data_IF_055310795264
#
_entry.id   IF_055310795264
#
_cell.length_a   1.000
_cell.length_b   1.000
_cell.length_c   1.000
_cell.angle_alpha   90.00
_cell.angle_beta   90.00
_cell.angle_gamma   90.00
#
_symmetry.space_group_name_H-M   'P 1'
#
loop_
_entity.id
_entity.type
_entity.pdbx_description
1 polymer ?
#
# COMPACT_ATOMS: atom_id res chain seq x y z
N UNK A 1 0.47 -31.62 5.34
CA UNK A 1 1.20 -30.18 5.76
C UNK A 1 -0.32 -29.29 6.01
N UNK A 2 -0.25 -28.67 6.81
CA UNK A 2 -1.07 -27.79 7.24
C UNK A 2 -0.89 -26.68 7.58
N UNK A 3 -1.26 -25.39 6.83
CA UNK A 3 -0.84 -24.28 6.76
C UNK A 3 -1.67 -23.47 7.45
N UNK A 4 -1.26 -23.31 8.98
CA UNK A 4 -1.94 -22.89 10.29
C UNK A 4 -2.02 -21.63 9.99
N UNK A 5 -0.89 -20.75 9.68
CA UNK A 5 -0.80 -19.43 9.38
C UNK A 5 -1.63 -18.28 8.95
N UNK A 6 -2.65 -19.41 7.67
CA UNK A 6 -3.71 -18.63 7.05
C UNK A 6 -3.13 -17.65 6.19
N UNK A 7 -2.90 -16.31 5.94
CA UNK A 7 -2.97 -15.27 5.04
C UNK A 7 -1.87 -14.61 6.03
N UNK A 8 -0.90 -14.74 6.98
CA UNK A 8 -0.27 -14.16 8.05
C UNK A 8 1.00 -14.83 7.52
N UNK A 9 1.33 -14.26 6.55
CA UNK A 9 2.87 -14.69 6.07
C UNK A 9 3.83 -13.47 6.04
N UNK A 10 4.70 -13.45 6.56
CA UNK A 10 5.87 -12.61 6.42
C UNK A 10 5.28 -10.96 7.39
N UNK A 11 5.80 -10.33 6.91
CA UNK A 11 5.06 -9.10 7.43
C UNK A 11 4.11 -8.60 7.89
N UNK A 12 2.90 -9.37 7.13
CA UNK A 12 1.67 -9.79 8.23
C UNK A 12 1.82 -10.30 9.18
N UNK A 13 2.68 -11.04 8.89
CA UNK A 13 3.12 -11.71 10.71
C UNK A 13 3.10 -10.87 11.78
N UNK A 14 3.82 -10.18 11.36
CA UNK A 14 5.04 -9.45 12.16
C UNK A 14 4.19 -8.42 12.59
N UNK A 15 3.30 -7.85 11.94
CA UNK A 15 2.52 -6.86 12.43
C UNK A 15 1.19 -6.86 12.81
N UNK A 16 0.73 -8.28 12.37
CA UNK A 16 -0.30 -8.92 13.75
C UNK A 16 -0.08 -9.11 14.87
N UNK A 17 1.26 -9.89 15.35
CA UNK A 17 1.72 -9.93 16.31
C UNK A 17 2.49 -9.15 17.30
N UNK A 18 2.45 -7.45 16.58
CA UNK A 18 3.17 -6.40 17.01
C UNK A 18 4.52 -6.57 17.49
N UNK A 19 5.59 -7.07 16.59
CA UNK A 19 7.02 -7.82 17.21
C UNK A 19 7.92 -6.88 16.02
N UNK A 20 8.16 -6.55 17.04
CA UNK A 20 9.36 -5.25 15.35
C UNK A 20 10.44 -6.38 15.18
N UNK A 21 10.29 -6.28 13.96
CA UNK A 21 11.46 -7.23 13.48
C UNK A 21 12.76 -6.26 13.39
N UNK A 22 13.97 -6.52 13.31
CA UNK A 22 15.01 -5.76 12.88
C UNK A 22 14.95 -5.03 11.67
N UNK A 23 14.34 -5.17 10.49
CA UNK A 23 14.53 -4.62 9.80
C UNK A 23 12.55 -4.76 8.81
N UNK A 24 12.26 -4.48 8.54
CA UNK A 24 10.89 -3.88 8.33
C UNK A 24 10.89 -4.32 6.88
N UNK A 25 9.72 -4.99 5.90
CA UNK A 25 9.65 -5.34 4.73
C UNK A 25 9.44 -4.12 3.42
N UNK A 26 10.28 -4.06 2.66
CA UNK A 26 10.76 -2.93 2.09
C UNK A 26 11.45 -1.89 2.74
N UNK A 27 11.84 -2.41 3.89
CA UNK A 27 13.11 -0.92 4.10
C UNK A 27 13.99 -1.15 2.88
N UNK A 28 14.86 -0.24 3.16
CA UNK A 28 16.08 -0.09 2.40
C UNK A 28 16.50 1.64 2.76
N UNK A 29 17.82 1.55 2.45
CA UNK A 29 18.62 3.09 3.05
C UNK A 29 18.98 3.34 1.75
N UNK A 30 19.02 4.65 1.64
CA UNK A 30 19.36 5.65 0.54
C UNK A 30 20.31 6.97 1.07
N UNK A 31 21.64 6.85 0.13
CA UNK A 31 22.47 8.26 0.52
C UNK A 31 21.62 9.91 0.72
N UNK A 32 19.95 9.31 0.49
CA UNK A 32 19.60 10.55 0.15
C UNK A 32 18.31 10.28 0.96
N UNK A 33 17.56 12.00 1.55
CA UNK A 33 16.57 12.13 2.16
C UNK A 33 15.51 12.13 0.82
N UNK A 34 14.05 11.95 1.43
CA UNK A 34 12.70 12.18 0.76
C UNK A 34 11.78 13.13 1.50
N UNK A 35 11.07 13.86 1.34
CA UNK A 35 9.78 14.15 1.89
C UNK A 35 8.91 13.80 1.10
N UNK A 36 7.65 13.59 1.77
CA UNK A 36 6.08 13.41 1.16
C UNK A 36 5.20 14.75 1.37
N UNK A 37 5.41 15.65 0.64
CA UNK A 37 4.32 17.06 0.95
C UNK A 37 3.22 16.96 0.58
N UNK A 38 2.78 16.13 -0.28
CA UNK A 38 1.31 15.95 -0.32
C UNK A 38 0.91 14.40 -1.01
N UNK A 39 -0.36 13.81 -0.10
CA UNK A 39 -0.87 12.72 -0.89
C UNK A 39 -2.10 12.87 -0.94
N UNK A 40 -2.61 12.52 -2.79
CA UNK A 40 -3.64 13.05 -3.08
C UNK A 40 -4.79 11.68 -3.37
N UNK A 41 -5.65 11.27 -2.17
CA UNK A 41 -6.55 9.89 -2.14
C UNK A 41 -7.81 10.15 -2.75
N UNK A 42 -8.25 9.46 -3.52
CA UNK A 42 -10.38 9.62 -3.94
C UNK A 42 -10.34 9.80 -2.49
N UNK A 43 -11.46 10.62 -1.96
CA UNK A 43 -12.92 10.19 -1.31
C UNK A 43 -13.52 9.05 -1.15
N UNK A 44 -13.86 8.65 -2.46
CA UNK A 44 -14.73 7.82 -2.43
C UNK A 44 -14.07 7.01 -3.55
N UNK A 45 -14.40 5.17 -3.43
CA UNK A 45 -14.07 4.56 -4.76
C UNK A 45 -15.41 3.87 -4.72
N UNK A 46 -15.81 3.91 -6.28
CA UNK A 46 -17.17 3.09 -6.34
C UNK A 46 -16.85 1.69 -6.95
N UNK A 47 -17.06 0.61 -6.43
CA UNK A 47 -16.67 -0.56 -7.55
C UNK A 47 -18.19 -1.23 -7.96
N UNK A 48 -18.64 -0.67 -8.91
CA UNK A 48 -19.74 -1.10 -9.17
C UNK A 48 -19.77 -2.04 -10.72
N UNK A 49 -18.71 -1.91 -11.34
CA UNK A 49 -18.20 -2.35 -12.54
C UNK A 49 -17.15 -3.49 -12.32
N UNK A 50 -17.17 -4.44 -12.02
CA UNK A 50 -16.47 -5.83 -11.62
C UNK A 50 -15.31 -5.88 -12.69
N UNK A 51 -15.37 -5.25 -14.25
CA UNK A 51 -14.70 -5.64 -15.15
C UNK A 51 -13.85 -4.48 -15.19
N UNK A 52 -13.54 -3.39 -14.56
CA UNK A 52 -12.45 -2.31 -14.67
C UNK A 52 -12.47 -0.95 -13.62
N UNK A 53 -13.11 -1.31 -12.03
CA UNK A 53 -12.84 -0.34 -11.16
C UNK A 53 -11.56 -0.19 -10.81
N UNK A 54 -10.54 0.88 -11.45
CA UNK A 54 -9.34 1.38 -11.20
C UNK A 54 -9.53 2.84 -10.12
N UNK A 55 -8.48 2.85 -9.64
CA UNK A 55 -8.70 4.10 -8.48
C UNK A 55 -6.65 4.71 -9.22
N UNK A 56 -6.06 5.79 -8.89
CA UNK A 56 -5.56 6.43 -8.79
C UNK A 56 -4.96 7.22 -7.45
N UNK A 57 -3.88 6.79 -6.95
CA UNK A 57 -3.16 7.33 -5.70
C UNK A 57 -1.84 8.09 -6.37
N UNK A 58 -2.18 9.66 -5.87
CA UNK A 58 -0.77 10.45 -5.82
C UNK A 58 -0.07 10.91 -4.93
N UNK A 59 1.16 10.72 -5.14
CA UNK A 59 2.14 11.29 -4.00
C UNK A 59 3.24 12.83 -4.71
N UNK A 60 3.46 13.07 -3.80
CA UNK A 60 4.47 13.98 -4.24
C UNK A 60 5.81 13.88 -3.11
N UNK A 61 7.03 13.68 -4.25
CA UNK A 61 8.12 13.31 -3.61
C UNK A 61 9.00 14.01 -4.09
N UNK A 62 9.63 14.42 -2.90
CA UNK A 62 10.39 15.40 -2.48
C UNK A 62 11.74 15.09 -2.12
N UNK A 63 13.05 15.02 -3.34
CA UNK A 63 14.42 15.21 -2.55
C UNK A 63 14.93 16.57 -1.96
N UNK A 64 15.35 16.43 -0.46
CA UNK A 64 16.08 16.96 0.25
C UNK A 64 17.13 17.38 0.61
N UNK A 65 18.12 16.12 -0.67
CA UNK A 65 19.23 16.06 -0.19
C UNK A 65 20.19 16.75 -1.08
N UNK A 66 21.70 16.50 -1.13
CA UNK A 66 22.54 16.71 -2.11
C UNK A 66 23.19 16.06 -3.80
N UNK A 67 22.22 15.16 -3.58
CA UNK A 67 22.29 14.11 -4.82
C UNK A 67 21.02 13.67 -5.45
N UNK A 68 21.42 13.34 -6.57
CA UNK A 68 20.05 12.67 -7.27
C UNK A 68 20.21 11.03 -7.09
N UNK A 69 18.83 10.70 -6.68
CA UNK A 69 18.65 9.16 -6.49
C UNK A 69 17.31 8.45 -6.92
N UNK A 70 17.10 7.59 -6.44
CA UNK A 70 16.14 6.78 -6.72
C UNK A 70 15.49 6.38 -5.39
N UNK A 71 13.83 6.56 -5.63
CA UNK A 71 13.00 6.57 -4.47
C UNK A 71 12.45 5.20 -4.52
N UNK A 72 11.77 4.37 -4.24
CA UNK A 72 10.67 3.31 -4.26
C UNK A 72 9.73 4.04 -2.94
N UNK A 73 8.56 4.52 -3.84
CA UNK A 73 6.62 4.66 -3.14
C UNK A 73 6.41 3.33 -2.83
N UNK A 74 5.92 2.87 -1.47
CA UNK A 74 5.28 2.10 -1.38
C UNK A 74 3.95 2.58 -0.78
N UNK A 75 2.97 1.94 -1.41
CA UNK A 75 1.62 2.15 -0.85
C UNK A 75 0.63 1.24 -0.48
N UNK A 76 0.54 1.23 1.01
CA UNK A 76 -0.53 0.03 1.78
C UNK A 76 -1.81 0.63 2.42
N UNK A 77 -2.69 -0.26 2.22
CA UNK A 77 -3.79 -0.43 2.43
C UNK A 77 -4.51 -1.01 3.65
N UNK A 78 -5.21 -0.62 4.73
CA UNK A 78 -5.61 -0.78 5.84
C UNK A 78 -6.89 -1.16 5.62
N UNK A 79 -7.77 -2.30 5.32
CA UNK A 79 -9.10 -1.96 5.93
C UNK A 79 -9.84 -1.87 7.41
N UNK A 80 -10.12 -0.84 7.92
CA UNK A 80 -10.53 -0.26 9.25
C UNK A 80 -11.53 -1.49 9.96
N UNK A 81 -12.43 -2.10 9.27
CA UNK A 81 -13.69 -2.68 9.68
C UNK A 81 -14.23 -3.80 8.64
N UNK A 82 -13.14 -4.23 8.69
CA UNK A 82 -12.92 -6.07 7.59
C UNK A 82 -13.98 -6.87 8.60
N UNK A 83 -14.94 -7.78 7.86
CA UNK A 83 -15.16 -8.84 8.41
C UNK A 83 -14.46 -9.76 8.40
N UNK A 84 -13.22 -10.07 7.42
CA UNK A 84 -12.82 -11.38 7.31
C UNK A 84 -11.80 -10.72 7.84
N UNK A 85 -11.10 -12.18 8.24
CA UNK A 85 -9.61 -12.10 9.08
C UNK A 85 -8.38 -11.61 8.27
N UNK A 86 -8.21 -10.45 8.13
CA UNK A 86 -6.98 -9.84 7.17
C UNK A 86 -6.03 -9.22 7.54
N UNK A 87 -4.83 -9.12 7.17
CA UNK A 87 -3.54 -8.27 7.17
C UNK A 87 -3.91 -6.88 7.92
N UNK A 88 -3.28 -6.36 9.32
CA UNK A 88 -3.23 -4.46 9.65
C UNK A 88 -3.17 -4.30 8.03
N UNK A 89 -1.95 -4.04 7.67
CA UNK A 89 -2.11 -3.49 5.88
C UNK A 89 -1.26 -4.16 4.69
N UNK A 90 -1.76 -4.19 3.88
CA UNK A 90 -1.29 -5.08 2.63
C UNK A 90 -0.98 -4.43 2.04
N UNK A 91 0.52 -4.68 1.46
CA UNK A 91 1.04 -3.91 0.09
C UNK A 91 0.08 -3.95 -1.03
N UNK A 92 -0.20 -3.00 -1.50
CA UNK A 92 -0.73 -2.81 -2.62
C UNK A 92 -0.76 -2.07 -4.12
N UNK A 93 0.63 -0.87 -3.95
CA UNK A 93 1.24 -0.65 -5.12
C UNK A 93 2.04 -0.02 -4.66
N UNK A 94 3.64 0.09 -5.69
CA UNK A 94 4.69 0.48 -5.30
C UNK A 94 4.77 1.47 -6.93
N UNK A 95 6.14 2.74 -6.68
CA UNK A 95 6.71 2.84 -7.73
C UNK A 95 8.08 3.68 -7.54
N UNK A 96 9.37 3.12 -8.59
CA UNK A 96 10.74 3.73 -8.47
C UNK A 96 10.66 4.86 -9.17
N UNK A 97 10.84 5.86 -8.51
CA UNK A 97 11.13 7.23 -8.84
C UNK A 97 12.27 7.79 -9.25
N UNK A 98 12.97 8.42 -10.41
CA UNK A 98 14.27 9.28 -10.13
C UNK A 98 13.46 10.71 -9.56
N UNK A 99 14.41 11.48 -8.64
CA UNK A 99 14.26 12.74 -8.52
C UNK A 99 15.56 13.33 -8.30
N UNK A 100 15.88 14.17 -8.92
CA UNK A 100 17.08 15.00 -8.76
C UNK A 100 16.93 15.76 -7.09
N UNK A 101 18.30 16.04 -7.21
CA UNK A 101 18.38 17.01 -5.85
C UNK A 101 17.52 18.30 -5.94
N UNK A 102 16.86 18.33 -4.67
CA UNK A 102 15.91 19.75 -4.59
C UNK A 102 14.56 19.82 -5.34
N UNK A 103 14.35 18.34 -6.35
CA UNK A 103 13.25 18.04 -7.15
C UNK A 103 12.15 17.96 -6.52
N UNK A 104 10.87 17.97 -7.07
CA UNK A 104 10.10 17.36 -6.79
C UNK A 104 9.18 16.78 -7.77
N UNK A 105 8.73 15.87 -7.50
CA UNK A 105 8.03 14.57 -8.77
C UNK A 105 6.80 14.44 -8.30
N UNK A 106 6.00 14.37 -8.28
CA UNK A 106 4.22 13.60 -8.70
C UNK A 106 4.24 12.33 -9.46
N UNK A 107 4.13 11.05 -8.40
CA UNK A 107 4.16 9.60 -8.50
C UNK A 107 2.43 9.30 -8.66
N UNK A 108 2.39 8.66 -9.53
CA UNK A 108 1.02 8.24 -9.81
C UNK A 108 0.99 6.87 -9.34
N UNK A 109 0.13 6.50 -8.36
CA UNK A 109 -0.28 4.68 -8.53
C UNK A 109 -0.96 4.14 -8.50
N UNK A 110 -1.73 3.22 -9.50
CA UNK A 110 -2.99 2.99 -10.07
C UNK A 110 -3.13 1.51 -9.28
N UNK A 111 -4.19 1.55 -8.80
CA UNK A 111 -4.55 0.64 -7.91
C UNK A 111 -5.84 0.00 -8.46
N UNK A 112 -5.83 -1.72 -8.55
CA UNK A 112 -7.17 -1.90 -9.07
C UNK A 112 -8.01 -2.65 -8.17
N UNK A 113 -9.17 -2.77 -8.05
CA UNK A 113 -10.58 -3.03 -7.18
C UNK A 113 -9.79 -4.65 -6.55
N UNK A 114 -8.68 -5.04 -6.77
CA UNK A 114 -8.43 -6.32 -5.63
C UNK A 114 -7.01 -5.56 -4.51
N UNK A 115 -6.75 -4.53 -5.17
CA UNK A 115 -6.38 -3.48 -3.91
C UNK A 115 -7.27 -3.69 -2.43
N UNK A 116 -8.73 -3.14 -2.58
CA UNK A 116 -9.89 -3.30 -1.51
C UNK A 116 -10.43 -4.67 -1.22
N UNK A 117 -10.20 -5.43 -2.05
CA UNK A 117 -11.43 -6.83 -2.56
C UNK A 117 -10.43 -7.78 -1.51
N UNK A 118 -10.83 -8.62 -0.68
CA UNK A 118 -10.58 -10.05 0.04
C UNK A 118 -11.55 -10.83 -0.88
N UNK A 119 -11.09 -12.51 -0.55
CA UNK A 119 -11.30 -13.62 -0.95
C UNK A 119 -12.53 -14.39 -0.06
N UNK A 120 -13.60 -14.05 -0.45
CA UNK A 120 -15.05 -14.29 0.51
C UNK A 120 -15.13 -16.35 0.08
N UNK A 121 -14.51 -17.03 0.88
CA UNK A 121 -14.91 -18.13 0.70
C UNK A 121 -16.04 -18.90 0.83
N UNK A 122 -17.41 -18.17 1.24
CA UNK A 122 -18.18 -18.73 1.10
C UNK A 122 -19.19 -18.69 -0.01
N UNK A 123 -18.68 -17.12 -1.06
CA UNK A 123 -19.04 -16.69 -2.24
C UNK A 123 -18.23 -17.42 -3.53
N UNK A 124 -17.18 -18.37 -3.02
CA UNK A 124 -15.93 -18.24 -3.89
C UNK A 124 -15.97 -16.99 -5.30
N UNK A 125 -15.65 -16.16 -4.09
CA UNK A 125 -15.39 -14.83 -5.24
C UNK A 125 -14.61 -13.73 -4.32
N UNK A 126 -13.89 -13.55 -5.22
CA UNK A 126 -13.53 -11.07 -4.59
C UNK A 126 -14.77 -10.53 -4.08
N UNK A 127 -15.03 -9.73 -2.93
CA UNK A 127 -15.88 -9.55 -2.33
C UNK A 127 -14.89 -7.82 -1.89
N UNK A 128 -15.23 -7.03 -1.96
CA UNK A 128 -14.96 -5.77 -1.07
C UNK A 128 -16.16 -5.56 -0.07
N UNK A 129 -16.05 -4.65 0.86
CA UNK A 129 -16.64 -4.20 2.08
C UNK A 129 -17.17 -2.36 1.46
N UNK A 130 -18.41 -2.34 1.61
CA UNK A 130 -18.48 -0.87 1.99
C UNK A 130 -18.03 -0.72 3.47
N UNK A 131 -17.06 0.86 3.52
CA UNK A 131 -15.99 0.98 4.48
C UNK A 131 -15.17 1.70 4.34
N UNK A 132 -14.60 1.83 5.46
CA UNK A 132 -13.20 2.76 5.36
C UNK A 132 -12.09 2.44 5.35
N UNK A 133 -11.10 2.80 4.18
CA UNK A 133 -10.18 2.10 4.48
C UNK A 133 -9.56 3.41 4.47
N UNK A 134 -7.60 2.88 5.06
CA UNK A 134 -6.46 3.58 4.96
C UNK A 134 -5.45 3.37 4.31
N UNK A 135 -5.28 4.31 3.11
CA UNK A 135 -3.81 4.80 2.37
C UNK A 135 -2.87 4.73 3.33
N UNK A 136 -2.00 4.23 3.36
CA UNK A 136 -0.49 4.28 4.15
C UNK A 136 0.52 4.39 3.36
N UNK A 137 1.86 5.33 3.01
CA UNK A 137 2.43 5.31 2.59
C UNK A 137 4.04 5.34 3.70
N UNK A 138 5.01 4.89 2.26
CA UNK A 138 6.19 3.97 3.08
C UNK A 138 7.14 4.67 1.99
#
# INVERSE_FOLDING_TARGET
>A
MYYGEGVFLGYRYYEKLQNDPLFYFGYGLSYTTFDYPDLRVPATVELHDVSAGSFEVEVDVRNTSHRDSYKIVQLYISDVDCAALRARKELTGFAKVWVAEGETKTVKIKLDKYALSYWNEEAGKWRAEEGLFKVILS
#
